data_IF_894417691569
#
_entry.id   IF_894417691569
#
_cell.length_a   1.000
_cell.length_b   1.000
_cell.length_c   1.000
_cell.angle_alpha   90.00
_cell.angle_beta   90.00
_cell.angle_gamma   90.00
#
_symmetry.space_group_name_H-M   'P 1'
#
loop_
_entity.id
_entity.type
_entity.pdbx_description
1 polymer ?
#
# COMPACT_ATOMS: atom_id res chain seq x y z
N UNK A 1 18.85 17.53 18.97
CA UNK A 1 17.26 17.24 19.82
C UNK A 1 17.60 16.30 20.33
N UNK A 2 17.65 14.98 19.83
CA UNK A 2 17.73 13.55 20.12
C UNK A 2 18.88 13.56 21.44
N UNK A 3 19.71 13.76 21.42
CA UNK A 3 20.75 13.35 22.38
C UNK A 3 20.40 14.93 23.72
N UNK A 4 19.95 15.74 23.22
CA UNK A 4 19.91 16.86 24.08
C UNK A 4 18.26 15.81 25.24
N UNK A 5 17.42 15.34 24.45
CA UNK A 5 15.99 14.52 24.92
C UNK A 5 16.29 13.61 25.65
N UNK A 6 17.53 12.72 24.87
CA UNK A 6 18.05 11.81 25.61
C UNK A 6 19.24 11.96 26.65
N UNK A 7 19.57 13.10 26.98
CA UNK A 7 20.75 13.51 27.78
C UNK A 7 22.22 12.96 27.88
N UNK A 8 22.20 12.36 26.41
CA UNK A 8 23.45 11.56 26.10
C UNK A 8 23.65 11.40 24.93
N UNK A 9 24.68 11.24 24.41
CA UNK A 9 24.93 10.68 23.08
C UNK A 9 25.32 9.52 22.13
N UNK A 10 24.35 8.98 21.26
CA UNK A 10 24.11 7.81 20.53
C UNK A 10 24.19 7.32 19.47
N UNK A 11 23.94 6.29 19.13
CA UNK A 11 23.83 6.17 17.50
C UNK A 11 22.05 6.02 17.30
N UNK A 12 21.74 6.77 16.81
CA UNK A 12 20.51 6.62 16.49
C UNK A 12 20.07 5.72 15.50
N UNK A 13 21.11 5.37 14.75
CA UNK A 13 20.46 4.13 13.39
C UNK A 13 21.10 2.72 13.92
N UNK A 14 21.22 2.61 15.74
CA UNK A 14 21.44 1.09 16.10
C UNK A 14 21.01 0.71 16.91
N UNK A 15 19.59 -0.42 16.54
CA UNK A 15 19.05 -0.58 17.22
C UNK A 15 18.96 -0.82 19.02
N UNK A 16 20.17 -1.35 18.82
CA UNK A 16 20.72 -1.79 20.21
C UNK A 16 20.41 -0.69 21.43
N UNK A 17 21.57 0.39 20.87
CA UNK A 17 21.43 1.66 21.62
C UNK A 17 20.29 2.25 21.77
N UNK A 18 19.43 2.28 20.55
CA UNK A 18 17.69 3.02 20.80
C UNK A 18 17.28 2.17 21.53
N UNK A 19 17.16 1.05 21.65
CA UNK A 19 16.68 0.32 22.99
C UNK A 19 17.06 0.39 24.19
N UNK A 20 18.61 0.64 24.45
CA UNK A 20 18.93 0.75 26.13
C UNK A 20 18.21 2.17 26.40
N UNK A 21 18.43 2.99 25.50
CA UNK A 21 18.26 4.49 26.01
C UNK A 21 16.40 4.68 25.95
N UNK A 22 15.81 4.07 24.89
CA UNK A 22 14.41 4.23 25.17
C UNK A 22 13.67 3.52 26.06
N UNK A 23 14.31 2.37 26.68
CA UNK A 23 13.36 1.07 27.82
C UNK A 23 14.29 1.33 28.93
N UNK A 24 15.79 1.32 28.92
CA UNK A 24 16.43 1.03 30.12
C UNK A 24 16.85 2.44 30.95
N UNK A 25 17.52 3.53 30.12
CA UNK A 25 17.48 4.24 30.99
C UNK A 25 16.22 5.50 31.21
N UNK A 26 15.46 6.02 29.33
CA UNK A 26 13.96 6.61 29.94
C UNK A 26 12.98 5.72 30.25
N UNK A 27 13.26 4.66 30.50
CA UNK A 27 11.91 3.99 30.92
C UNK A 27 10.75 4.05 30.28
N UNK A 28 10.84 4.03 28.83
CA UNK A 28 9.83 4.20 28.42
C UNK A 28 8.42 2.94 28.59
N UNK A 29 7.39 2.81 28.19
CA UNK A 29 6.64 1.75 28.25
C UNK A 29 6.58 0.67 27.10
N UNK A 30 6.93 -0.66 27.75
CA UNK A 30 7.32 -1.45 26.46
C UNK A 30 6.08 -2.24 25.59
N UNK A 31 5.53 -0.96 24.69
CA UNK A 31 4.57 -1.70 24.10
C UNK A 31 4.34 -2.89 22.98
N UNK A 32 5.58 -3.40 22.30
CA UNK A 32 5.27 -4.57 22.02
C UNK A 32 6.90 -5.32 21.79
N UNK A 33 6.98 -6.38 21.87
CA UNK A 33 8.08 -6.96 21.59
C UNK A 33 9.01 -7.40 20.29
N UNK A 34 9.79 -8.16 20.14
CA UNK A 34 10.65 -8.66 18.71
C UNK A 34 9.79 -10.01 19.02
N UNK A 35 10.09 -10.88 18.31
CA UNK A 35 10.35 -12.44 17.99
C UNK A 35 11.26 -12.97 19.11
N UNK A 36 12.30 -12.39 19.42
CA UNK A 36 13.38 -12.63 20.73
C UNK A 36 13.10 -12.26 21.62
N UNK A 37 12.04 -11.84 21.99
CA UNK A 37 11.62 -11.43 23.32
C UNK A 37 11.73 -9.56 24.09
N UNK A 38 13.19 -9.31 22.86
CA UNK A 38 12.93 -7.73 23.18
C UNK A 38 12.32 -7.07 23.08
N UNK A 39 12.18 -5.43 23.44
CA UNK A 39 11.48 -4.68 23.53
C UNK A 39 11.95 -4.09 21.84
N UNK A 40 10.29 -3.75 21.21
CA UNK A 40 10.43 -3.38 19.95
C UNK A 40 10.39 -1.85 19.56
N UNK A 41 11.87 -1.02 18.51
CA UNK A 41 11.61 -0.31 18.28
C UNK A 41 11.22 0.34 17.11
N UNK A 42 10.54 -0.43 16.24
CA UNK A 42 9.88 -0.29 14.97
C UNK A 42 9.14 1.14 14.60
N UNK A 43 8.15 1.01 13.39
CA UNK A 43 7.95 2.42 13.37
C UNK A 43 6.83 2.37 13.68
N UNK A 44 5.43 1.58 13.59
CA UNK A 44 4.68 1.30 14.61
C UNK A 44 4.61 1.62 16.67
N UNK A 45 5.81 0.57 16.96
CA UNK A 45 6.02 0.95 18.15
C UNK A 45 6.47 2.48 18.46
N UNK A 46 7.46 3.11 17.64
CA UNK A 46 7.93 4.59 18.10
C UNK A 46 6.48 5.52 17.34
N UNK A 47 5.41 5.46 16.79
CA UNK A 47 4.50 6.06 16.35
C UNK A 47 3.26 6.45 17.84
N UNK A 48 3.33 5.30 18.37
CA UNK A 48 2.56 4.96 19.56
C UNK A 48 3.01 5.93 20.80
N UNK A 49 3.89 5.56 20.63
CA UNK A 49 5.37 6.26 21.81
C UNK A 49 5.27 7.83 21.70
N UNK A 50 5.55 8.22 20.20
CA UNK A 50 5.41 9.70 19.96
C UNK A 50 3.86 10.34 20.13
N UNK A 51 2.85 10.11 20.87
CA UNK A 51 1.81 10.61 21.44
C UNK A 51 2.31 11.75 22.22
N UNK A 52 2.83 10.48 23.33
CA UNK A 52 3.15 11.10 24.99
C UNK A 52 4.80 11.28 24.87
N UNK A 53 6.03 10.92 24.52
CA UNK A 53 7.29 11.08 24.45
C UNK A 53 7.54 11.58 23.18
N UNK A 54 8.52 13.15 23.58
CA UNK A 54 9.66 13.73 22.61
C UNK A 54 10.09 12.65 21.75
N UNK A 55 11.33 12.12 22.40
CA UNK A 55 12.19 11.24 21.64
C UNK A 55 12.08 10.49 20.61
N UNK A 56 10.70 9.25 20.75
CA UNK A 56 10.14 8.19 19.64
C UNK A 56 10.17 9.27 18.14
N UNK A 57 9.54 10.60 18.81
CA UNK A 57 9.27 11.70 17.72
C UNK A 57 10.41 12.25 16.62
N UNK A 58 11.25 12.40 17.56
CA UNK A 58 12.27 13.06 16.53
C UNK A 58 12.87 12.01 15.93
N UNK A 59 13.32 10.42 16.30
CA UNK A 59 13.65 9.39 16.08
C UNK A 59 13.21 9.08 14.75
N UNK A 60 11.72 9.21 14.35
CA UNK A 60 10.59 9.11 13.87
C UNK A 60 11.15 9.95 12.67
N UNK A 61 11.41 10.78 12.73
CA UNK A 61 11.95 12.25 11.94
C UNK A 61 13.47 11.97 11.14
N UNK A 62 13.72 11.63 12.13
CA UNK A 62 15.34 11.14 11.68
C UNK A 62 15.75 10.23 11.03
N UNK A 63 14.57 9.31 11.14
CA UNK A 63 14.46 7.71 10.44
C UNK A 63 14.43 8.38 8.52
N UNK A 64 13.31 9.39 8.76
CA UNK A 64 12.59 9.97 7.35
C UNK A 64 13.74 10.25 6.97
N UNK A 65 14.40 11.59 7.16
CA UNK A 65 15.02 11.86 6.71
C UNK A 65 16.30 11.18 6.47
N UNK A 66 17.03 10.44 7.10
CA UNK A 66 17.81 9.24 6.50
C UNK A 66 17.82 8.42 5.94
N UNK A 67 16.54 8.09 6.01
CA UNK A 67 16.22 6.82 4.48
C UNK A 67 16.00 8.25 3.18
N UNK A 68 15.43 9.06 3.36
CA UNK A 68 15.91 10.02 2.48
C UNK A 68 17.33 10.24 1.35
N UNK A 69 17.93 10.41 2.70
CA UNK A 69 19.34 11.08 2.23
C UNK A 69 19.99 9.69 1.78
N UNK A 70 20.12 8.36 2.52
CA UNK A 70 20.55 7.17 1.72
C UNK A 70 20.27 6.70 0.58
N UNK A 71 18.66 6.44 0.58
CA UNK A 71 18.17 5.70 -1.03
C UNK A 71 18.34 6.93 -1.79
N UNK A 72 18.00 8.06 -1.91
CA UNK A 72 17.60 9.08 -2.81
C UNK A 72 19.16 9.80 -2.99
N UNK A 73 19.14 11.20 -2.30
CA UNK A 73 20.10 11.98 -2.31
C UNK A 73 21.79 11.38 -2.42
N UNK A 74 22.01 10.27 -1.65
CA UNK A 74 23.54 9.83 -1.85
C UNK A 74 23.59 8.69 -2.82
N UNK A 75 22.46 8.09 -3.05
CA UNK A 75 22.24 6.78 -4.29
C UNK A 75 22.47 7.22 -5.33
N UNK A 76 21.20 8.18 -5.60
CA UNK A 76 21.04 8.19 -6.74
C UNK A 76 22.01 9.00 -7.83
N UNK A 77 23.12 9.49 -6.94
CA UNK A 77 24.37 10.81 -7.71
C UNK A 77 25.11 9.69 -8.25
N UNK A 78 25.20 8.82 -7.65
CA UNK A 78 26.27 7.44 -7.90
C UNK A 78 26.23 6.68 -8.73
N UNK A 79 24.43 6.63 -9.29
CA UNK A 79 24.44 5.59 -10.14
C UNK A 79 24.53 6.68 -11.78
N UNK A 80 24.53 7.62 -11.70
CA UNK A 80 24.06 8.38 -12.54
C UNK A 80 25.30 8.06 -13.60
N UNK A 81 24.57 7.68 -15.25
CA UNK A 81 25.08 7.07 -16.11
C UNK A 81 26.33 8.27 -16.48
N UNK A 82 27.47 7.78 -16.49
CA UNK A 82 28.38 8.70 -16.77
C UNK A 82 28.07 9.33 -18.59
N UNK A 83 27.97 8.74 -19.29
CA UNK A 83 27.34 8.55 -20.71
C UNK A 83 26.18 9.52 -21.25
N UNK A 84 25.35 9.26 -20.50
CA UNK A 84 23.88 9.94 -20.97
C UNK A 84 23.31 10.81 -19.63
N UNK A 85 24.66 10.90 -18.83
CA UNK A 85 24.02 11.84 -17.63
C UNK A 85 22.55 11.79 -17.19
N UNK A 86 22.24 10.72 -16.94
CA UNK A 86 20.74 9.88 -16.58
C UNK A 86 20.96 9.27 -15.47
N UNK A 87 19.93 8.96 -14.66
CA UNK A 87 19.60 7.71 -14.20
C UNK A 87 18.66 6.59 -15.29
N UNK A 88 19.26 5.26 -14.94
CA UNK A 88 18.25 4.23 -15.90
C UNK A 88 18.02 3.00 -14.55
N UNK A 89 16.87 3.10 -14.58
CA UNK A 89 16.44 1.97 -13.54
C UNK A 89 16.27 0.14 -15.18
N UNK A 90 16.41 -0.71 -14.32
CA UNK A 90 15.95 -1.77 -14.72
C UNK A 90 14.15 -2.56 -14.46
N UNK A 91 13.50 -2.76 -15.69
CA UNK A 91 11.86 -2.92 -15.52
C UNK A 91 12.03 -4.43 -15.50
N UNK A 92 11.58 -5.25 -13.92
CA UNK A 92 11.25 -6.66 -14.05
C UNK A 92 9.84 -6.64 -14.94
N UNK A 93 9.84 -8.00 -15.37
CA UNK A 93 8.38 -8.14 -16.36
C UNK A 93 7.66 -10.00 -15.17
N UNK A 94 8.81 -10.59 -14.51
CA UNK A 94 8.28 -11.82 -14.37
C UNK A 94 8.77 -12.16 -12.53
N UNK A 95 8.73 -11.15 -12.02
CA UNK A 95 9.50 -11.20 -10.56
C UNK A 95 8.28 -11.16 -9.31
N UNK A 96 6.86 -10.25 -9.72
CA UNK A 96 6.05 -10.22 -8.86
C UNK A 96 4.86 -11.49 -9.45
N UNK A 97 4.31 -11.73 -7.92
CA UNK A 97 3.93 -12.94 -8.42
C UNK A 97 1.98 -12.45 -9.13
N UNK A 98 1.98 -10.59 -8.86
CA UNK A 98 0.39 -10.14 -9.52
C UNK A 98 1.03 -10.16 -10.88
N UNK A 99 2.14 -10.20 -11.59
CA UNK A 99 2.20 -9.69 -12.98
C UNK A 99 2.44 -7.87 -13.13
N UNK A 100 2.47 -7.50 -11.93
CA UNK A 100 3.30 -5.97 -11.52
C UNK A 100 4.60 -5.76 -11.98
N UNK A 101 4.83 -4.56 -12.76
CA UNK A 101 6.19 -4.52 -13.09
C UNK A 101 6.84 -3.87 -11.93
N UNK A 102 8.06 -4.89 -11.43
CA UNK A 102 9.41 -3.84 -10.60
C UNK A 102 10.36 -3.26 -11.12
N UNK A 103 10.72 -2.32 -10.62
CA UNK A 103 12.27 -1.43 -10.39
C UNK A 103 13.07 -1.35 -10.05
N UNK A 104 13.99 -1.86 -10.28
CA UNK A 104 15.50 -2.03 -9.37
C UNK A 104 16.66 -1.64 -10.33
N UNK A 105 17.87 -1.00 -9.33
CA UNK A 105 18.79 -0.48 -9.46
C UNK A 105 18.49 0.83 -10.42
N UNK A 106 18.16 2.10 -9.78
CA UNK A 106 17.41 1.84 -8.32
C UNK A 106 15.96 1.71 -8.71
N UNK A 107 15.20 1.38 -7.53
CA UNK A 107 13.91 1.03 -7.39
C UNK A 107 12.65 2.78 -7.78
N UNK A 108 12.66 2.80 -9.05
CA UNK A 108 11.97 4.13 -9.10
C UNK A 108 10.21 4.14 -8.53
N UNK A 109 10.10 3.17 -8.17
CA UNK A 109 8.39 2.76 -7.79
C UNK A 109 7.77 3.48 -6.28
N UNK A 110 9.39 3.51 -5.33
CA UNK A 110 9.36 4.25 -3.88
C UNK A 110 9.59 5.31 -3.95
N UNK A 111 9.34 6.17 -5.34
CA UNK A 111 9.91 7.87 -4.94
C UNK A 111 8.76 8.28 -4.04
N UNK A 112 9.32 8.91 -2.70
CA UNK A 112 8.32 9.80 -1.77
C UNK A 112 6.84 10.27 -2.29
N UNK A 113 5.78 10.55 -1.69
CA UNK A 113 5.41 11.54 -2.15
C UNK A 113 4.64 12.21 -1.19
N UNK A 114 4.42 12.10 0.13
CA UNK A 114 3.65 11.97 1.70
C UNK A 114 4.10 13.46 1.86
N UNK A 115 5.59 13.53 2.10
CA UNK A 115 6.06 14.50 2.83
C UNK A 115 6.58 15.57 1.78
N UNK A 116 6.75 16.73 2.07
CA UNK A 116 7.53 17.96 1.41
C UNK A 116 8.80 17.78 1.40
N UNK A 117 9.59 16.91 1.96
CA UNK A 117 11.01 16.66 1.43
C UNK A 117 10.69 15.90 0.54
N UNK A 118 10.21 14.48 0.77
CA UNK A 118 9.53 13.60 -0.50
C UNK A 118 9.07 13.86 -1.88
N UNK A 119 8.57 15.21 -1.66
CA UNK A 119 7.92 16.00 -2.77
C UNK A 119 9.33 16.53 -3.65
N UNK A 120 10.15 16.95 -3.15
CA UNK A 120 10.93 17.69 -3.76
C UNK A 120 12.45 17.00 -4.94
N UNK A 121 12.46 15.41 -3.78
CA UNK A 121 13.09 14.47 -4.62
C UNK A 121 12.39 14.27 -5.86
N UNK A 122 11.32 14.10 -6.39
CA UNK A 122 10.15 14.02 -7.42
C UNK A 122 10.79 15.18 -7.77
N UNK A 123 10.18 16.37 -8.16
CA UNK A 123 11.15 17.66 -9.08
C UNK A 123 12.73 17.31 -9.60
N UNK A 124 13.48 16.46 -9.13
CA UNK A 124 14.99 16.00 -9.38
C UNK A 124 14.83 15.06 -10.37
N UNK A 125 13.49 14.68 -11.03
CA UNK A 125 12.79 13.75 -11.86
C UNK A 125 12.23 14.68 -13.43
N UNK A 126 13.53 15.26 -14.05
CA UNK A 126 13.05 16.09 -15.36
C UNK A 126 13.27 15.56 -16.82
N UNK A 127 12.60 15.87 -17.90
CA UNK A 127 12.44 15.21 -18.84
C UNK A 127 13.86 15.80 -19.67
N UNK A 128 14.37 14.98 -20.86
CA UNK A 128 15.77 15.59 -21.68
C UNK A 128 14.90 16.96 -22.29
N UNK A 129 16.12 17.30 -22.69
CA UNK A 129 15.83 19.19 -23.11
C UNK A 129 14.65 18.84 -24.88
N UNK A 130 13.59 19.69 -24.46
CA UNK A 130 12.97 19.88 -25.59
C UNK A 130 11.60 18.51 -25.47
N UNK A 131 11.82 17.90 -24.60
CA UNK A 131 10.61 16.63 -24.00
C UNK A 131 10.02 17.44 -23.24
N UNK A 132 8.55 16.74 -22.43
CA UNK A 132 8.09 16.93 -21.44
C UNK A 132 7.37 15.60 -21.00
N UNK A 133 7.40 15.63 -19.26
CA UNK A 133 6.96 14.56 -18.93
C UNK A 133 5.08 14.21 -18.65
N UNK A 134 4.89 12.90 -19.27
CA UNK A 134 3.22 13.07 -19.21
C UNK A 134 3.46 11.71 -17.73
N UNK A 135 1.94 11.96 -17.40
CA UNK A 135 1.86 11.60 -16.45
C UNK A 135 0.16 10.83 -16.08
N UNK A 136 -0.17 9.93 -16.60
CA UNK A 136 -1.83 9.19 -16.67
C UNK A 136 -1.61 8.15 -15.96
N UNK A 137 -2.88 8.15 -14.90
CA UNK A 137 -2.96 6.99 -14.53
C UNK A 137 -4.65 6.07 -14.42
N UNK A 138 -4.84 5.21 -14.67
CA UNK A 138 -6.11 4.55 -14.39
C UNK A 138 -6.96 4.83 -12.99
N UNK A 139 -7.84 6.23 -12.54
CA UNK A 139 -8.81 6.23 -11.50
C UNK A 139 -9.34 4.64 -11.10
N UNK A 140 -8.42 4.44 -9.89
CA UNK A 140 -9.58 3.30 -9.13
C UNK A 140 -9.46 2.13 -9.82
N UNK A 141 -8.19 1.77 -10.48
CA UNK A 141 -8.89 0.85 -11.34
C UNK A 141 -8.95 -0.75 -10.82
N UNK A 142 -8.17 -0.90 -9.60
CA UNK A 142 -8.46 -2.16 -8.61
C UNK A 142 -10.12 -2.17 -8.53
N UNK A 143 -10.82 -1.12 -7.95
CA UNK A 143 -12.93 -1.25 -7.40
C UNK A 143 -12.96 -1.20 -8.56
N UNK A 144 -12.77 -0.79 -10.13
CA UNK A 144 -13.68 -0.61 -11.61
C UNK A 144 -13.45 -2.01 -11.20
N UNK A 145 -12.25 -3.03 -11.17
CA UNK A 145 -12.46 -4.53 -11.41
C UNK A 145 -13.06 -5.34 -10.57
N UNK A 146 -12.96 -4.66 -9.36
CA UNK A 146 -13.97 -5.53 -8.62
C UNK A 146 -15.23 -5.88 -8.63
N UNK A 147 -15.98 -4.20 -9.02
CA UNK A 147 -17.16 -3.93 -9.78
C UNK A 147 -17.83 -4.70 -10.89
N UNK A 148 -16.43 -4.96 -11.74
CA UNK A 148 -16.98 -5.92 -12.79
C UNK A 148 -16.91 -7.71 -12.67
N UNK A 149 -16.00 -7.87 -11.68
CA UNK A 149 -16.04 -9.23 -11.33
C UNK A 149 -16.96 -9.44 -10.50
N UNK A 150 -17.60 -8.66 -9.56
CA UNK A 150 -18.79 -9.18 -8.20
C UNK A 150 -19.88 -8.87 -9.08
N UNK A 151 -19.80 -7.93 -10.18
CA UNK A 151 -21.50 -7.63 -10.56
C UNK A 151 -21.88 -6.78 -9.78
N UNK A 152 -21.11 -6.73 -8.76
CA UNK A 152 -21.67 -5.29 -7.56
C UNK A 152 -22.85 -4.19 -8.02
N UNK A 153 -24.09 -4.18 -7.90
CA UNK A 153 -24.37 -3.16 -8.38
C UNK A 153 -25.01 -2.08 -7.76
N UNK A 154 -24.45 -1.74 -6.59
CA UNK A 154 -23.94 -0.39 -6.18
C UNK A 154 -22.66 0.20 -6.42
N UNK A 155 -21.72 -0.97 -6.68
CA UNK A 155 -20.33 -0.51 -7.03
C UNK A 155 -20.11 -0.43 -8.44
N UNK A 156 -20.69 -0.72 -8.94
CA UNK A 156 -21.31 -0.57 -10.57
C UNK A 156 -21.91 0.60 -10.84
N UNK A 157 -23.15 0.81 -10.29
CA UNK A 157 -24.10 1.91 -10.43
C UNK A 157 -23.21 3.58 -10.06
N UNK A 158 -22.04 3.28 -8.60
CA UNK A 158 -21.05 4.45 -8.69
C UNK A 158 -20.63 4.66 -9.73
N UNK A 159 -19.49 4.00 -10.35
CA UNK A 159 -18.85 4.43 -11.39
C UNK A 159 -19.34 4.40 -12.74
N UNK A 160 -20.55 3.99 -12.78
CA UNK A 160 -21.11 4.88 -13.85
C UNK A 160 -21.89 5.98 -14.00
N UNK A 161 -21.99 6.62 -12.78
CA UNK A 161 -22.23 7.80 -12.35
C UNK A 161 -20.86 8.55 -11.89
N UNK A 162 -19.92 8.16 -12.49
CA UNK A 162 -19.16 9.04 -11.59
C UNK A 162 -18.76 9.37 -10.21
N UNK A 163 -19.52 8.65 -9.42
CA UNK A 163 -19.54 8.94 -8.22
C UNK A 163 -18.20 8.50 -7.33
N UNK A 164 -17.66 9.36 -6.14
CA UNK A 164 -16.82 9.04 -5.61
C UNK A 164 -17.24 7.87 -4.87
N UNK A 165 -16.63 6.77 -4.80
CA UNK A 165 -16.95 5.25 -4.17
C UNK A 165 -16.32 5.79 -2.12
N UNK A 166 -15.07 6.42 -2.10
CA UNK A 166 -14.83 6.36 -1.17
C UNK A 166 -15.89 7.00 -0.37
N UNK A 167 -16.27 8.53 -0.59
CA UNK A 167 -17.68 9.49 0.01
C UNK A 167 -18.97 8.74 -0.15
N UNK A 168 -19.22 7.72 -1.24
CA UNK A 168 -20.46 6.42 -0.94
C UNK A 168 -20.21 5.87 0.10
N UNK A 169 -19.18 4.68 0.48
CA UNK A 169 -18.64 4.25 1.64
C UNK A 169 -18.47 4.95 2.76
N UNK A 170 -17.82 6.11 2.90
CA UNK A 170 -17.81 6.95 4.26
C UNK A 170 -19.52 7.44 4.53
N UNK A 171 -20.09 7.88 3.51
CA UNK A 171 -21.67 8.09 3.89
C UNK A 171 -22.49 7.08 4.39
N UNK A 172 -22.43 5.67 4.15
CA UNK A 172 -22.84 4.35 4.50
C UNK A 172 -22.38 3.81 6.03
N UNK A 173 -20.99 4.05 5.72
CA UNK A 173 -20.09 3.12 6.89
C UNK A 173 -20.60 4.05 8.61
N UNK A 174 -20.44 5.24 8.30
CA UNK A 174 -20.51 6.11 9.08
C UNK A 174 -21.48 6.79 9.61
N UNK A 175 -22.96 6.35 8.62
CA UNK A 175 -24.17 6.96 8.39
C UNK A 175 -24.41 8.54 8.57
N UNK A 176 -23.96 9.05 7.27
CA UNK A 176 -23.61 10.65 6.93
C UNK A 176 -24.24 10.59 5.73
N UNK A 177 -24.53 12.22 5.65
CA UNK A 177 -24.90 12.53 4.09
C UNK A 177 -24.00 12.61 3.37
N UNK A 178 -23.91 12.11 2.16
CA UNK A 178 -23.08 12.34 1.02
C UNK A 178 -22.42 13.28 1.09
N UNK A 179 -22.95 14.69 1.47
CA UNK A 179 -22.63 15.91 1.17
C UNK A 179 -22.03 15.84 2.13
N UNK A 180 -22.24 15.66 3.68
CA UNK A 180 -21.73 15.90 4.55
C UNK A 180 -20.59 15.21 5.56
N UNK A 181 -20.13 14.23 4.15
CA UNK A 181 -18.36 13.39 4.44
C UNK A 181 -17.64 14.19 4.55
N UNK A 182 -16.71 14.12 5.88
CA UNK A 182 -15.75 14.59 6.18
C UNK A 182 -14.71 14.25 5.14
N UNK A 183 -13.62 14.69 4.98
CA UNK A 183 -12.21 14.25 4.64
C UNK A 183 -11.73 13.11 5.51
N UNK A 184 -11.95 13.27 7.04
CA UNK A 184 -11.17 12.07 7.48
C UNK A 184 -12.60 11.02 7.74
N UNK A 185 -13.22 11.35 7.11
CA UNK A 185 -14.34 10.01 6.75
C UNK A 185 -13.98 9.10 5.85
N UNK A 186 -13.74 10.11 4.78
CA UNK A 186 -13.32 9.98 3.65
C UNK A 186 -12.16 9.00 3.16
N UNK A 187 -11.20 9.56 4.00
CA UNK A 187 -9.76 8.47 4.41
C UNK A 187 -9.99 7.34 4.95
N UNK A 188 -11.15 7.09 6.15
CA UNK A 188 -11.10 5.84 6.34
C UNK A 188 -11.79 4.88 5.86
N UNK A 189 -13.03 5.58 4.55
CA UNK A 189 -13.53 4.53 3.62
C UNK A 189 -12.78 4.17 3.02
N UNK A 190 -11.60 4.99 2.65
CA UNK A 190 -10.90 4.59 1.44
C UNK A 190 -9.88 3.59 2.05
N UNK A 191 -9.21 3.36 3.32
CA UNK A 191 -8.45 2.19 4.23
C UNK A 191 -9.77 1.33 4.19
N UNK A 192 -10.84 1.47 4.87
CA UNK A 192 -11.89 -0.22 5.01
C UNK A 192 -11.73 -0.61 3.12
N UNK A 193 -12.11 0.45 2.15
CA UNK A 193 -12.44 -0.30 0.38
C UNK A 193 -11.17 -0.82 -0.17
N UNK A 194 -10.15 -0.49 0.12
CA UNK A 194 -8.43 -1.05 -0.15
C UNK A 194 -8.28 -2.17 0.95
N UNK A 195 -8.49 -2.08 2.41
CA UNK A 195 -8.54 -3.39 2.93
C UNK A 195 -9.02 -4.34 2.81
N UNK A 196 -10.45 -4.13 2.57
CA UNK A 196 -11.67 -5.26 2.48
C UNK A 196 -11.06 -6.05 0.46
N UNK A 197 -10.81 -5.39 -0.38
CA UNK A 197 -10.33 -5.87 -1.30
C UNK A 197 -9.00 -6.87 -1.34
N UNK A 198 -8.51 -6.57 -0.36
CA UNK A 198 -7.18 -7.36 0.12
C UNK A 198 -7.86 -8.29 1.13
N UNK A 199 -8.59 -9.05 1.84
CA UNK A 199 -9.17 -9.78 2.35
C UNK A 199 -8.91 -9.20 3.72
N UNK A 200 -8.30 -8.13 3.97
CA UNK A 200 -8.36 -7.56 5.43
C UNK A 200 -9.78 -8.34 6.47
N UNK A 201 -9.12 -8.12 7.34
CA UNK A 201 -9.98 -8.84 8.69
C UNK A 201 -10.15 -7.51 9.78
N UNK A 202 -10.82 -7.55 10.43
CA UNK A 202 -11.42 -6.63 11.50
C UNK A 202 -10.51 -6.05 12.25
N UNK A 203 -9.44 -7.16 12.70
CA UNK A 203 -8.01 -7.14 13.43
C UNK A 203 -7.20 -5.98 12.54
N UNK A 204 -7.83 -6.52 11.01
CA UNK A 204 -6.10 -5.57 10.31
C UNK A 204 -7.06 -4.29 10.31
N UNK A 205 -7.90 -4.20 10.24
CA UNK A 205 -8.99 -2.76 9.96
C UNK A 205 -8.67 -2.10 11.06
N UNK A 206 -8.69 -2.42 12.45
CA UNK A 206 -8.49 -1.95 13.88
C UNK A 206 -7.29 -1.45 13.76
N UNK A 207 -6.17 -2.14 13.71
CA UNK A 207 -5.07 -1.32 13.61
C UNK A 207 -4.71 -0.35 12.40
N UNK A 208 -5.31 -0.23 11.39
CA UNK A 208 -5.41 0.87 10.43
C UNK A 208 -5.87 1.80 10.69
N UNK A 209 -7.22 2.06 11.74
CA UNK A 209 -8.03 2.96 11.38
C UNK A 209 -7.49 3.86 13.03
N UNK A 210 -7.34 2.54 13.82
CA UNK A 210 -6.86 2.77 15.28
C UNK A 210 -7.91 3.17 16.18
N UNK A 211 -9.19 1.83 15.80
CA UNK A 211 -10.79 1.99 16.07
C UNK A 211 -10.46 0.64 16.86
N UNK A 212 -11.75 0.47 18.05
CA UNK A 212 -11.88 -0.76 18.50
C UNK A 212 -12.53 -2.43 17.78
N UNK A 213 -12.31 -3.53 18.17
CA UNK A 213 -12.60 -4.26 17.70
C UNK A 213 -14.32 -4.50 16.91
N UNK A 214 -14.46 -4.21 17.92
CA UNK A 214 -16.59 -3.95 17.77
C UNK A 214 -16.81 -3.50 16.68
N UNK A 215 -16.26 -1.97 16.40
CA UNK A 215 -16.64 -0.96 15.72
C UNK A 215 -16.28 -1.26 14.08
N UNK A 216 -14.44 -1.78 14.30
CA UNK A 216 -13.70 -2.60 13.16
C UNK A 216 -14.87 -3.60 12.44
N UNK A 217 -15.66 -4.30 13.51
CA UNK A 217 -16.21 -5.59 12.90
C UNK A 217 -17.60 -4.72 12.16
N UNK A 218 -18.00 -3.84 12.76
CA UNK A 218 -19.81 -3.41 12.37
C UNK A 218 -19.25 -2.59 10.79
N UNK A 219 -18.07 -1.80 10.76
CA UNK A 219 -17.82 -1.49 9.37
C UNK A 219 -17.61 -2.78 8.53
N UNK A 220 -17.31 -3.72 8.67
CA UNK A 220 -17.14 -4.77 8.28
C UNK A 220 -18.15 -5.26 7.58
N UNK A 221 -19.52 -5.22 8.41
CA UNK A 221 -20.66 -5.58 8.46
C UNK A 221 -21.44 -4.70 7.59
N UNK A 222 -21.29 -3.64 8.21
CA UNK A 222 -22.13 -2.60 7.19
C UNK A 222 -21.65 -2.56 5.42
N UNK A 223 -20.65 -2.70 5.58
CA UNK A 223 -19.80 -2.70 3.90
C UNK A 223 -20.14 -3.71 3.34
N UNK A 224 -20.36 -5.04 3.44
CA UNK A 224 -20.59 -6.28 3.11
C UNK A 224 -22.31 -5.92 2.88
N UNK A 225 -23.07 -5.67 4.05
CA UNK A 225 -24.51 -5.42 3.48
C UNK A 225 -24.91 -4.34 2.34
N UNK A 226 -24.27 -3.48 2.55
CA UNK A 226 -24.22 -2.39 0.94
C UNK A 226 -23.75 -3.41 -0.30
N UNK A 227 -22.80 -4.14 0.06
CA UNK A 227 -21.89 -4.50 -1.35
C UNK A 227 -21.66 -5.98 -1.13
N UNK A 228 -23.26 -6.43 -1.71
CA UNK A 228 -23.70 -7.88 -1.82
C UNK A 228 -22.97 -9.00 -2.51
N UNK A 229 -22.45 -8.48 -3.56
CA UNK A 229 -22.17 -9.02 -5.07
C UNK A 229 -20.43 -9.09 -5.07
N UNK A 230 -19.95 -8.10 -3.87
CA UNK A 230 -18.44 -8.19 -3.40
C UNK A 230 -18.22 -9.46 -2.27
N UNK A 231 -18.75 -9.35 -1.75
CA UNK A 231 -19.00 -10.49 -0.49
C UNK A 231 -19.17 -11.79 -1.17
N UNK A 232 -20.08 -12.21 -2.20
CA UNK A 232 -20.25 -13.14 -3.15
C UNK A 232 -18.88 -13.49 -3.46
N UNK A 233 -18.47 -12.51 -4.88
CA UNK A 233 -17.42 -12.58 -4.89
C UNK A 233 -16.14 -13.28 -4.52
N UNK A 234 -16.12 -12.79 -2.91
CA UNK A 234 -14.53 -12.98 -1.89
C UNK A 234 -15.01 -14.74 -1.59
N UNK A 235 -16.08 -14.93 -1.44
CA UNK A 235 -16.18 -15.80 -0.87
C UNK A 235 -16.38 -17.08 -1.61
N UNK A 236 -16.90 -17.08 -3.16
CA UNK A 236 -17.15 -17.90 -3.95
C UNK A 236 -15.44 -17.60 -4.64
N UNK A 237 -14.82 -17.04 -4.87
CA UNK A 237 -13.55 -16.79 -5.35
C UNK A 237 -12.41 -18.12 -4.07
N UNK A 238 -12.55 -18.12 -2.73
CA UNK A 238 -12.11 -18.85 -1.92
C UNK A 238 -12.15 -20.47 -1.88
N UNK A 239 -13.63 -20.72 -2.13
CA UNK A 239 -13.73 -21.95 -2.52
C UNK A 239 -13.53 -22.40 -4.06
N UNK A 240 -13.30 -21.66 -4.79
CA UNK A 240 -12.81 -22.10 -6.26
C UNK A 240 -11.16 -21.73 -6.27
N UNK A 241 -10.37 -20.89 -5.53
CA UNK A 241 -9.05 -21.46 -5.40
C UNK A 241 -9.07 -22.77 -4.42
N UNK A 242 -9.54 -23.06 -3.48
CA UNK A 242 -9.56 -24.22 -2.79
C UNK A 242 -9.66 -25.56 -4.18
N UNK A 243 -10.60 -25.51 -4.58
CA UNK A 243 -10.77 -26.74 -5.58
C UNK A 243 -9.83 -26.62 -7.01
N UNK A 244 -9.63 -25.44 -7.49
CA UNK A 244 -8.46 -25.73 -8.67
C UNK A 244 -7.33 -25.22 -7.94
N UNK A 245 -6.76 -25.13 -6.75
CA UNK A 245 -4.95 -24.15 -6.33
C UNK A 245 -4.33 -23.32 -6.95
N UNK A 246 -5.36 -22.24 -7.64
CA UNK A 246 -4.96 -21.46 -8.37
C UNK A 246 -6.21 -20.01 -8.77
N UNK A 247 -6.08 -18.89 -9.03
CA UNK A 247 -6.94 -17.97 -9.10
C UNK A 247 -6.31 -17.35 -10.59
N UNK A 248 -6.91 -16.76 -11.87
CA UNK A 248 -7.01 -15.99 -12.51
C UNK A 248 -7.43 -14.84 -12.37
N UNK A 249 -6.59 -14.04 -13.94
CA UNK A 249 -6.42 -12.42 -14.30
C UNK A 249 -8.08 -12.93 -14.90
N UNK A 250 -8.58 -11.02 -15.50
CA UNK A 250 -9.39 -10.92 -16.44
C UNK A 250 -8.84 -11.43 -18.10
N UNK A 251 -7.49 -11.66 -17.96
CA UNK A 251 -6.71 -11.64 -19.23
C UNK A 251 -6.33 -13.65 -19.31
N UNK A 252 -6.62 -14.50 -17.96
CA UNK A 252 -6.35 -15.81 -18.08
C UNK A 252 -4.97 -16.09 -17.64
N UNK A 253 -4.17 -15.40 -16.84
CA UNK A 253 -2.98 -15.40 -16.19
C UNK A 253 -3.28 -15.86 -14.59
N UNK A 254 -2.82 -17.29 -14.59
CA UNK A 254 -2.92 -18.21 -13.30
C UNK A 254 -1.69 -17.47 -12.03
N UNK A 255 -2.32 -17.49 -10.94
CA UNK A 255 -1.48 -17.30 -9.86
C UNK A 255 -1.75 -19.01 -8.99
N UNK A 256 -1.27 -19.79 -8.44
CA UNK A 256 -0.77 -20.47 -8.26
C UNK A 256 -0.92 -20.74 -6.19
N UNK A 257 -1.22 -21.47 -5.83
CA UNK A 257 -1.58 -21.08 -4.56
C UNK A 257 -1.58 -22.12 -3.31
N UNK A 258 -0.45 -22.68 -3.44
CA UNK A 258 -0.13 -24.29 -2.69
C UNK A 258 -0.24 -24.61 -1.48
N UNK A 259 -0.55 -22.92 -0.78
CA UNK A 259 -1.03 -23.35 0.56
C UNK A 259 -2.39 -22.91 0.99
N UNK A 260 -3.09 -23.13 -0.04
CA UNK A 260 -4.70 -22.74 0.10
C UNK A 260 -5.20 -23.25 1.03
N UNK A 261 -5.13 -24.76 0.88
CA UNK A 261 -5.59 -25.84 1.92
C UNK A 261 -4.28 -26.27 3.20
N UNK A 262 -3.54 -25.46 3.36
CA UNK A 262 -2.42 -25.60 4.51
C UNK A 262 -3.22 -25.47 6.12
N UNK A 263 -2.83 -26.96 6.69
CA UNK A 263 -3.13 -27.50 7.68
C UNK A 263 -2.79 -26.25 8.54
N UNK A 264 -1.92 -24.96 8.36
CA UNK A 264 -1.60 -24.26 9.53
C UNK A 264 -2.76 -23.13 8.87
N UNK A 265 -3.34 -22.54 9.92
CA UNK A 265 -4.47 -21.24 9.98
C UNK A 265 -3.50 -20.00 9.01
N UNK A 266 -2.23 -19.88 9.80
CA UNK A 266 -2.02 -18.91 8.86
C UNK A 266 -1.22 -19.04 7.51
N UNK A 267 -1.22 -20.09 7.53
CA UNK A 267 -0.45 -19.90 5.88
C UNK A 267 -1.65 -19.89 5.06
N UNK A 268 -2.80 -20.40 5.27
CA UNK A 268 -4.15 -21.13 4.53
C UNK A 268 -4.96 -18.96 4.67
N UNK A 269 -5.09 -18.68 6.04
CA UNK A 269 -5.60 -17.10 5.13
C UNK A 269 -4.55 -16.16 4.64
N UNK A 270 -2.88 -15.95 4.47
CA UNK A 270 -2.00 -15.88 3.57
C UNK A 270 -2.51 -15.83 2.45
N UNK A 271 -2.70 -17.07 2.02
CA UNK A 271 -3.34 -17.65 0.71
C UNK A 271 -4.23 -17.55 0.06
N UNK A 272 -5.23 -17.34 1.43
CA UNK A 272 -7.00 -16.77 0.61
C UNK A 272 -6.93 -15.27 0.28
N UNK A 273 -5.78 -14.66 1.45
CA UNK A 273 -5.62 -12.94 0.70
C UNK A 273 -4.97 -13.06 -0.53
N UNK A 274 -3.98 -13.60 -0.77
CA UNK A 274 -3.52 -13.90 -2.09
C UNK A 274 -4.83 -14.39 -3.41
N UNK A 275 -5.55 -15.29 -2.86
CA UNK A 275 -6.56 -15.43 -4.22
C UNK A 275 -7.38 -14.34 -4.27
N UNK A 276 -7.64 -14.04 -3.56
CA UNK A 276 -8.80 -12.41 -3.37
C UNK A 276 -8.04 -11.47 -4.09
N UNK A 277 -6.40 -11.25 -4.00
CA UNK A 277 -5.88 -9.62 -4.22
C UNK A 277 -5.71 -9.91 -5.77
N UNK A 278 -5.02 -10.94 -6.24
CA UNK A 278 -4.04 -11.61 -7.59
C UNK A 278 -5.13 -11.48 -8.78
N UNK A 279 -6.80 -11.82 -8.61
CA UNK A 279 -7.52 -11.15 -10.10
C UNK A 279 -7.62 -9.89 -9.72
N UNK A 280 -7.44 -9.56 -9.03
CA UNK A 280 -7.37 -7.91 -9.30
C UNK A 280 -6.43 -7.08 -9.44
N UNK A 281 -5.42 -6.96 -8.96
CA UNK A 281 -3.68 -6.49 -8.63
C UNK A 281 -3.49 -7.51 -10.22
N UNK A 282 -3.35 -8.08 -10.34
CA UNK A 282 -3.19 -8.96 -11.75
C UNK A 282 -3.50 -8.43 -13.08
N UNK A 283 -4.96 -8.51 -13.17
CA UNK A 283 -6.06 -8.10 -14.18
C UNK A 283 -5.54 -6.39 -14.51
N UNK A 284 -5.04 -5.86 -13.14
CA UNK A 284 -4.86 -4.32 -13.66
C UNK A 284 -3.42 -3.97 -14.22
N UNK A 285 -2.82 -5.41 -13.53
CA UNK A 285 -1.12 -5.27 -14.38
C UNK A 285 -1.30 -5.72 -15.77
N UNK A 286 -2.06 -6.34 -15.88
CA UNK A 286 -2.39 -6.74 -17.45
C UNK A 286 -3.11 -5.48 -18.45
N UNK A 287 -4.10 -5.27 -17.89
CA UNK A 287 -4.43 -4.01 -18.77
C UNK A 287 -3.24 -3.38 -18.96
N UNK A 288 -2.53 -2.73 -17.80
CA UNK A 288 -1.73 -1.63 -17.94
C UNK A 288 -0.54 -1.85 -18.98
N UNK A 289 0.11 -3.19 -18.92
CA UNK A 289 0.73 -3.57 -19.99
C UNK A 289 0.64 -3.68 -21.31
N UNK A 290 -1.19 -3.97 -21.30
CA UNK A 290 -1.35 -3.95 -22.75
C UNK A 290 -1.52 -2.30 -23.32
N UNK A 291 -2.15 -1.59 -22.43
CA UNK A 291 -2.21 0.11 -22.97
C UNK A 291 -1.19 0.38 -22.98
N UNK A 292 0.23 0.09 -22.05
CA UNK A 292 1.70 0.45 -22.64
C UNK A 292 1.90 0.04 -23.91
N UNK A 293 1.96 -0.90 -24.63
CA UNK A 293 2.23 -1.24 -25.62
C UNK A 293 1.02 -0.55 -26.82
N UNK A 294 0.32 -0.41 -26.76
CA UNK A 294 -0.78 0.20 -27.47
C UNK A 294 -0.92 1.27 -27.88
N UNK A 295 -0.42 1.95 -26.54
CA UNK A 295 0.12 3.86 -26.57
C UNK A 295 1.62 3.51 -27.30
N UNK A 296 2.42 2.98 -27.26
CA UNK A 296 3.90 2.91 -28.17
C UNK A 296 3.47 2.94 -29.58
N UNK A 297 3.13 1.97 -29.34
CA UNK A 297 2.21 1.56 -31.24
C UNK A 297 1.69 2.80 -31.41
N UNK A 298 1.10 3.51 -31.18
CA UNK A 298 -0.14 4.43 -31.24
C UNK A 298 0.73 5.54 -31.58
N UNK A 299 2.27 5.78 -30.74
CA UNK A 299 3.17 7.21 -30.87
C UNK A 299 4.36 6.64 -32.03
N UNK A 300 4.71 5.62 -32.16
CA UNK A 300 5.30 5.14 -33.73
C UNK A 300 4.83 5.37 -34.86
N UNK A 301 3.18 5.33 -34.84
CA UNK A 301 2.92 5.41 -36.22
C UNK A 301 2.27 7.31 -36.28
N UNK A 302 1.92 7.70 -35.19
CA UNK A 302 1.00 9.22 -35.72
C UNK A 302 2.03 10.17 -34.99
N UNK A 303 3.23 9.87 -34.47
CA UNK A 303 3.94 10.74 -33.74
C UNK A 303 5.66 10.16 -33.95
N UNK A 304 6.25 9.95 -35.21
CA UNK A 304 7.10 9.53 -35.47
C UNK A 304 8.68 10.13 -35.64
#
# INVERSE_FOLDING_TARGET
>A
EAFRSAKEEFNLDSPKQLLEVLYEKLKLPVLKKTPKGQPSTNEETLKRLSEEYELPKIILEYRGLAKLKSTYTDSLIKIENPKTKRIHTSYQQAVTSTGRLSSTEPNLQNIPIKTAEGRRIREAFVPEKGNVLISAAYSQIELRIMAHLSKDKNLTHAFNNNLDIHSATAAEVFNADLEAVTSEQRRSAKAINFGLMYGMSAFGLTRQLDIPRAEAQQYLDTYFERYTGVKDYIENTKIKAKENMYVETLMGRRLYLNEINAANGLRRQAAERAAINAPLQGSAADIIKKAMIDINQFLLKEMP
#
